data_IF_637697180841
#
_entry.id   IF_637697180841
#
_cell.length_a   1.000
_cell.length_b   1.000
_cell.length_c   1.000
_cell.angle_alpha   90.00
_cell.angle_beta   90.00
_cell.angle_gamma   90.00
#
_symmetry.space_group_name_H-M   'P 1'
#
loop_
_entity.id
_entity.type
_entity.pdbx_description
1 polymer ?
#
# COMPACT_ATOMS: atom_id res chain seq x y z
N UNK A 1 -10.17 20.19 -15.76
CA UNK A 1 -9.03 18.93 -15.02
C UNK A 1 -9.95 18.10 -14.79
N UNK A 2 -9.80 16.69 -15.28
CA UNK A 2 -10.39 15.34 -15.06
C UNK A 2 -9.47 14.65 -14.02
N UNK A 3 -9.38 14.80 -12.88
CA UNK A 3 -8.58 14.54 -11.38
C UNK A 3 -9.15 12.92 -11.48
N UNK A 4 -8.46 11.92 -11.30
CA UNK A 4 -8.83 10.15 -10.45
C UNK A 4 -9.26 10.52 -9.54
N UNK A 5 -10.23 9.76 -9.04
CA UNK A 5 -11.04 9.74 -7.73
C UNK A 5 -10.22 9.34 -7.23
N UNK A 6 -10.88 10.25 -5.46
CA UNK A 6 -9.92 10.62 -4.52
C UNK A 6 -9.57 8.80 -4.17
N UNK A 7 -10.50 8.13 -4.21
CA UNK A 7 -9.94 6.61 -3.09
C UNK A 7 -8.67 6.37 -4.23
N UNK A 8 -8.53 6.16 -5.60
CA UNK A 8 -7.36 6.00 -5.98
C UNK A 8 -6.22 6.33 -5.85
N UNK A 9 -6.05 7.51 -5.76
CA UNK A 9 -4.72 8.32 -5.88
C UNK A 9 -4.55 7.91 -3.86
N UNK A 10 -5.64 7.45 -3.07
CA UNK A 10 -5.19 7.13 -1.68
C UNK A 10 -4.63 5.97 -1.50
N UNK A 11 -5.02 5.19 -2.64
CA UNK A 11 -4.50 3.89 -3.10
C UNK A 11 -3.28 3.48 -3.11
N UNK A 12 -3.05 4.72 -4.18
CA UNK A 12 -1.62 4.71 -4.78
C UNK A 12 -0.20 4.80 -3.40
N UNK A 13 -1.01 5.75 -2.41
CA UNK A 13 -0.01 6.59 -1.62
C UNK A 13 0.09 5.39 -1.11
N UNK A 14 -0.78 4.82 -0.04
CA UNK A 14 -0.74 3.76 0.69
C UNK A 14 0.29 2.57 0.05
N UNK A 15 0.00 2.10 -1.79
CA UNK A 15 0.96 1.08 -1.70
C UNK A 15 2.34 1.79 -2.24
N UNK A 16 2.05 2.72 -2.49
CA UNK A 16 4.13 4.13 -2.46
C UNK A 16 4.71 4.01 -0.91
N UNK A 17 3.75 4.25 0.13
CA UNK A 17 4.69 4.26 1.44
C UNK A 17 4.87 2.66 1.50
N UNK A 18 4.06 1.40 1.19
CA UNK A 18 4.09 0.28 1.42
C UNK A 18 5.56 -0.38 0.73
N UNK A 19 5.70 -0.09 0.01
CA UNK A 19 6.71 -0.51 -0.99
C UNK A 19 7.89 -0.06 -0.76
N UNK A 20 7.91 1.30 -0.20
CA UNK A 20 8.99 2.15 0.37
C UNK A 20 9.51 0.75 1.75
N UNK A 21 8.92 0.94 2.18
CA UNK A 21 8.95 -0.06 3.77
C UNK A 21 9.51 -1.44 3.81
N UNK A 22 8.41 -1.92 2.57
CA UNK A 22 9.25 -3.39 2.05
C UNK A 22 10.79 -3.67 1.88
N UNK A 23 11.13 -2.28 0.88
CA UNK A 23 12.61 -2.38 0.12
C UNK A 23 13.42 -1.89 1.16
N UNK A 24 13.45 -1.72 2.57
CA UNK A 24 14.38 -0.79 3.69
C UNK A 24 14.82 -2.35 4.03
N UNK A 25 16.19 -2.44 5.01
CA UNK A 25 16.52 -3.35 5.42
C UNK A 25 15.70 -3.85 6.75
N UNK A 26 15.63 -5.43 7.14
CA UNK A 26 14.50 -5.93 7.87
C UNK A 26 14.86 -5.64 9.21
N UNK A 27 16.13 -4.98 9.58
CA UNK A 27 16.42 -4.31 11.00
C UNK A 27 16.41 -3.00 10.75
N UNK A 28 15.42 -2.60 10.45
CA UNK A 28 15.08 -1.31 9.98
C UNK A 28 13.39 -0.57 10.57
N UNK A 29 14.10 -0.02 11.63
CA UNK A 29 12.76 0.66 12.71
C UNK A 29 11.31 0.71 12.10
N UNK A 30 11.17 1.25 10.99
CA UNK A 30 9.87 1.14 10.45
C UNK A 30 9.46 0.40 9.82
N UNK A 31 10.71 -0.94 9.08
CA UNK A 31 9.80 -2.34 8.69
C UNK A 31 9.45 -3.17 10.10
N UNK A 32 10.54 -2.98 10.99
CA UNK A 32 10.04 -4.18 11.94
C UNK A 32 8.51 -3.50 12.84
N UNK A 33 8.35 -2.27 12.88
CA UNK A 33 6.98 -1.32 13.07
C UNK A 33 5.88 -1.90 12.27
N UNK A 34 6.38 -2.45 11.22
CA UNK A 34 4.98 -2.36 10.06
C UNK A 34 4.69 -4.03 10.77
N UNK A 35 6.33 -5.20 10.64
CA UNK A 35 5.86 -6.51 10.79
C UNK A 35 5.07 -7.01 12.50
N UNK A 36 5.60 -5.76 13.40
CA UNK A 36 4.92 -6.19 14.77
C UNK A 36 3.45 -6.39 14.55
N UNK A 37 3.57 -7.65 15.60
CA UNK A 37 1.66 -8.00 15.71
C UNK A 37 1.58 -7.74 17.67
N UNK A 38 1.25 -6.82 18.00
CA UNK A 38 0.76 -6.55 19.72
C UNK A 38 0.29 -7.87 20.26
N UNK A 39 1.47 -8.40 21.65
CA UNK A 39 0.89 -9.63 22.01
C UNK A 39 -0.29 -9.31 22.79
N UNK A 40 -1.79 -10.07 22.90
CA UNK A 40 -2.36 -10.43 23.84
C UNK A 40 -3.49 -10.14 22.94
N UNK A 41 -5.06 -9.82 23.92
CA UNK A 41 -6.14 -9.85 23.12
C UNK A 41 -6.40 -8.46 22.96
N UNK A 42 -6.86 -7.71 21.68
CA UNK A 42 -7.52 -6.56 21.86
C UNK A 42 -9.01 -6.00 22.43
N UNK A 43 -9.07 -4.76 22.84
CA UNK A 43 -10.08 -4.33 24.06
C UNK A 43 -11.38 -4.46 23.42
N UNK A 44 -12.50 -4.68 23.16
CA UNK A 44 -13.50 -4.49 22.73
C UNK A 44 -13.90 -2.88 22.58
N UNK A 45 -13.88 -2.73 21.13
CA UNK A 45 -14.46 -1.02 20.78
C UNK A 45 -13.28 -0.69 19.70
N UNK A 46 -12.42 -1.83 20.14
CA UNK A 46 -10.76 -1.20 19.13
C UNK A 46 -11.58 -0.91 17.68
N UNK A 47 -11.11 -0.45 16.68
CA UNK A 47 -11.81 -0.27 15.32
C UNK A 47 -11.27 -1.41 14.93
N UNK A 48 -12.12 -2.35 13.48
CA UNK A 48 -11.92 -3.97 13.70
C UNK A 48 -10.41 -3.52 12.54
N UNK A 49 -10.68 -2.58 11.74
CA UNK A 49 -9.63 -2.27 10.20
C UNK A 49 -8.35 -2.57 10.82
N UNK A 50 -7.54 -3.41 10.08
CA UNK A 50 -5.98 -2.92 10.61
C UNK A 50 -5.49 -2.38 9.44
N UNK A 51 -4.24 -1.44 9.08
CA UNK A 51 -3.72 -1.32 7.90
C UNK A 51 -3.30 -2.06 7.87
N UNK A 52 -2.68 -3.28 7.68
CA UNK A 52 -2.76 -4.61 7.21
C UNK A 52 -3.52 -5.05 6.03
N UNK A 53 -4.78 -4.82 6.73
CA UNK A 53 -5.80 -5.46 6.18
C UNK A 53 -6.55 -4.32 4.89
N UNK A 54 -6.27 -2.96 4.83
CA UNK A 54 -5.92 -1.90 4.19
C UNK A 54 -5.17 -2.63 2.99
N UNK A 55 -3.86 -2.77 3.56
CA UNK A 55 -3.06 -3.02 2.13
C UNK A 55 -3.02 -4.10 1.40
N UNK A 56 -3.56 -5.45 2.29
CA UNK A 56 -3.74 -6.75 1.70
C UNK A 56 -5.37 -6.39 0.79
N UNK A 57 -6.21 -5.84 0.77
CA UNK A 57 -7.16 -5.43 -0.01
C UNK A 57 -6.58 -4.36 -1.17
N UNK A 58 -6.00 -3.29 -0.98
CA UNK A 58 -5.53 -2.52 -1.87
C UNK A 58 -4.93 -3.39 -2.96
N UNK A 59 -3.29 -4.03 -2.52
CA UNK A 59 -2.88 -5.29 -3.16
C UNK A 59 -3.83 -5.74 -4.29
N UNK A 60 -4.78 -6.57 -3.37
CA UNK A 60 -5.70 -7.29 -4.26
C UNK A 60 -6.47 -6.60 -5.28
N UNK A 61 -6.73 -5.50 -4.98
CA UNK A 61 -7.92 -4.83 -6.19
C UNK A 61 -6.41 -4.20 -7.50
N UNK A 62 -4.98 -4.21 -7.26
CA UNK A 62 -4.21 -3.96 -8.42
C UNK A 62 -3.84 -4.52 -8.79
N UNK A 63 -4.11 -6.17 -8.31
CA UNK A 63 -3.66 -7.35 -8.82
C UNK A 63 -1.77 -7.61 -8.48
N UNK A 64 -1.23 -7.36 -7.32
CA UNK A 64 -0.40 -7.22 -6.97
C UNK A 64 0.11 -7.71 -5.66
N UNK A 65 1.30 -8.60 -5.48
CA UNK A 65 1.60 -9.41 -4.14
C UNK A 65 2.85 -7.96 -3.58
N UNK A 66 3.67 -8.89 -1.96
CA UNK A 66 4.16 -8.20 -1.69
C UNK A 66 6.05 -7.89 -2.30
N UNK A 67 6.21 -9.20 -3.07
CA UNK A 67 7.46 -9.51 -3.86
C UNK A 67 7.16 -8.35 -5.27
N UNK A 68 6.39 -8.11 -5.70
CA UNK A 68 6.43 -7.25 -6.66
C UNK A 68 7.02 -5.47 -6.01
N UNK A 69 6.47 -5.43 -5.06
CA UNK A 69 7.72 -4.34 -4.61
C UNK A 69 9.43 -4.52 -4.22
N UNK A 70 9.88 -5.71 -4.54
CA UNK A 70 11.04 -5.25 -4.64
C UNK A 70 11.40 -5.20 -5.70
N UNK A 71 10.82 -5.19 -6.91
CA UNK A 71 11.04 -4.53 -8.19
C UNK A 71 10.94 -3.02 -8.47
N UNK A 72 11.53 -2.18 -8.42
CA UNK A 72 10.76 -0.52 -8.07
C UNK A 72 10.16 0.05 -9.07
N UNK A 73 10.63 -0.66 -10.39
CA UNK A 73 9.86 -0.39 -11.88
C UNK A 73 8.52 -1.33 -12.19
N UNK A 74 8.71 -2.04 -11.77
CA UNK A 74 7.48 -3.13 -11.75
C UNK A 74 6.09 -2.42 -10.89
N UNK A 75 6.86 -2.38 -9.87
CA UNK A 75 5.97 -1.68 -8.36
C UNK A 75 4.99 -0.28 -8.78
N UNK A 76 5.84 0.68 -9.31
CA UNK A 76 5.53 1.98 -9.90
C UNK A 76 4.60 1.57 -11.16
N UNK A 77 4.68 0.61 -12.04
CA UNK A 77 3.53 0.48 -12.62
C UNK A 77 2.81 0.18 -11.97
N UNK A 78 2.35 -1.12 -11.65
CA UNK A 78 1.52 -1.32 -11.30
C UNK A 78 0.55 -0.65 -10.27
N UNK A 79 1.16 0.10 -9.12
CA UNK A 79 0.63 1.42 -8.03
C UNK A 79 0.04 2.87 -8.65
N UNK A 80 0.57 3.21 -9.63
CA UNK A 80 0.31 4.11 -10.57
C UNK A 80 -1.04 4.01 -10.59
N UNK A 81 -1.76 5.80 -10.40
CA UNK A 81 -3.41 6.18 -10.71
C UNK A 81 -3.10 6.96 -11.74
N UNK A 82 -3.19 6.83 -13.12
CA UNK A 82 -3.37 7.51 -14.24
C UNK A 82 -4.51 8.89 -13.83
N UNK A 83 -4.40 10.05 -14.19
CA UNK A 83 -5.33 10.78 -13.75
C UNK A 83 -6.07 10.61 -15.46
N UNK A 84 -7.49 11.03 -15.58
CA UNK A 84 -8.43 10.59 -16.39
C UNK A 84 -8.25 11.58 -17.56
N UNK A 85 -7.35 12.43 -17.45
CA UNK A 85 -6.65 13.61 -18.51
C UNK A 85 -5.49 13.23 -19.07
N UNK A 86 -4.99 12.03 -19.30
CA UNK A 86 -3.70 11.25 -19.61
C UNK A 86 -3.88 10.74 -20.67
N UNK A 87 -5.07 10.32 -21.19
CA UNK A 87 -5.39 9.06 -22.84
C UNK A 87 -4.53 10.29 -23.11
N UNK A 88 -3.68 9.77 -24.24
CA UNK A 88 -2.93 10.54 -25.42
C UNK A 88 -3.78 9.92 -26.50
N UNK A 89 -4.55 11.29 -26.63
CA UNK A 89 -4.31 11.17 -28.65
C UNK A 89 -3.29 11.25 -29.31
#
# INVERSE_FOLDING_TARGET
MKTAPIQLKMREQRLRWYGHVLRRPENHPVRLALDFEAPGKRPRGAPRKRWKDVIKRDLAEVGATADDALDRMRWRQITRTADLGTTRD
#
